data_IF_455161588465
#
_entry.id   IF_455161588465
#
_cell.length_a   1.000
_cell.length_b   1.000
_cell.length_c   1.000
_cell.angle_alpha   90.00
_cell.angle_beta   90.00
_cell.angle_gamma   90.00
#
_symmetry.space_group_name_H-M   'P 1'
#
loop_
_entity.id
_entity.type
_entity.pdbx_description
1 polymer ?
#
# COMPACT_ATOMS: atom_id res chain seq x y z
N UNK A 1 -7.91 7.53 5.44
CA UNK A 1 -7.76 9.15 4.99
C UNK A 1 -7.90 9.38 6.51
N UNK A 2 -6.76 10.24 6.05
CA UNK A 2 -5.98 11.49 7.12
C UNK A 2 -6.96 12.92 6.71
N UNK A 3 -7.32 13.29 8.02
CA UNK A 3 -8.35 14.72 7.32
C UNK A 3 -8.55 15.35 6.37
N UNK A 4 -6.36 15.81 6.28
CA UNK A 4 -6.48 16.37 4.84
C UNK A 4 -6.78 15.79 3.47
N UNK A 5 -6.85 14.45 3.31
CA UNK A 5 -7.25 13.41 2.30
C UNK A 5 -8.81 13.76 2.37
N UNK A 6 -9.79 13.95 3.60
CA UNK A 6 -11.16 13.63 3.37
C UNK A 6 -11.28 15.16 3.37
N UNK A 7 -10.61 16.31 3.16
CA UNK A 7 -11.24 17.52 2.78
C UNK A 7 -11.04 17.86 1.18
N UNK A 8 -10.52 16.78 0.61
CA UNK A 8 -11.16 17.16 -1.24
C UNK A 8 -9.83 18.07 -1.51
N UNK A 9 -8.95 18.55 -1.24
CA UNK A 9 -7.17 19.04 -1.17
C UNK A 9 -7.05 18.00 -2.32
N UNK A 10 -6.77 18.70 -3.36
CA UNK A 10 -6.20 17.90 -4.84
C UNK A 10 -4.69 17.38 -4.23
N UNK A 11 -4.11 16.25 -3.89
CA UNK A 11 -3.14 15.88 -3.56
C UNK A 11 -3.27 14.37 -2.79
N UNK A 12 -1.94 13.63 -3.11
CA UNK A 12 -2.12 11.92 -2.90
C UNK A 12 -2.58 11.74 -1.63
N UNK A 13 -2.79 10.48 -1.34
CA UNK A 13 -2.87 9.99 0.42
C UNK A 13 -1.29 9.63 0.40
N UNK A 14 -0.50 9.11 -0.71
CA UNK A 14 0.95 8.49 -0.52
C UNK A 14 1.67 9.56 0.97
N UNK A 15 2.03 10.60 0.23
CA UNK A 15 3.04 10.86 1.87
C UNK A 15 2.32 11.39 3.28
N UNK A 16 1.33 11.30 3.65
CA UNK A 16 0.66 11.63 4.79
C UNK A 16 1.12 9.76 5.56
N UNK A 17 0.22 9.01 4.53
CA UNK A 17 0.64 7.37 4.86
C UNK A 17 2.14 7.18 5.39
N UNK A 18 2.85 7.35 4.61
CA UNK A 18 4.90 7.41 4.70
C UNK A 18 4.62 8.19 5.87
N UNK A 19 4.85 9.22 6.14
CA UNK A 19 4.55 9.62 7.13
C UNK A 19 4.43 9.11 8.48
N UNK A 20 3.17 8.82 8.97
CA UNK A 20 2.60 8.43 9.58
C UNK A 20 3.01 6.90 9.84
N UNK A 21 3.13 5.84 9.15
CA UNK A 21 4.12 5.06 8.86
C UNK A 21 5.32 4.87 9.64
N UNK A 22 6.24 5.59 8.98
CA UNK A 22 7.21 5.96 9.25
C UNK A 22 7.24 6.22 10.92
N UNK A 23 6.64 7.42 11.24
CA UNK A 23 6.39 7.61 12.91
C UNK A 23 6.29 6.38 13.98
N UNK A 24 4.83 5.73 13.23
CA UNK A 24 4.55 4.81 14.01
C UNK A 24 5.77 3.52 14.08
N UNK A 25 6.77 3.35 13.40
CA UNK A 25 7.72 2.12 13.09
C UNK A 25 8.88 3.08 14.33
N UNK A 26 9.21 4.07 14.06
CA UNK A 26 9.92 4.08 15.69
C UNK A 26 9.74 4.64 16.60
N UNK A 27 8.46 5.14 16.61
CA UNK A 27 7.87 4.29 18.32
C UNK A 27 7.59 2.93 18.62
N UNK A 28 7.21 2.15 17.71
CA UNK A 28 7.40 1.10 17.90
C UNK A 28 8.85 0.46 18.57
N UNK A 29 9.56 0.85 17.71
CA UNK A 29 11.18 0.78 18.20
C UNK A 29 11.79 0.43 19.70
N UNK A 30 11.42 2.18 19.52
CA UNK A 30 11.49 2.79 21.07
C UNK A 30 10.61 2.40 21.88
N UNK A 31 9.54 2.24 21.80
CA UNK A 31 8.59 0.93 22.72
C UNK A 31 9.25 -0.34 23.20
N UNK A 32 9.31 -0.92 22.29
CA UNK A 32 10.02 -2.69 22.43
C UNK A 32 11.49 -2.47 22.89
N UNK A 33 11.51 -3.33 23.90
CA UNK A 33 12.49 -3.46 25.02
C UNK A 33 13.84 -4.13 24.37
N UNK A 34 14.01 -4.05 23.03
CA UNK A 34 14.90 -4.52 22.15
C UNK A 34 16.42 -3.81 22.09
N UNK A 35 15.76 -2.91 22.79
CA UNK A 35 17.56 -2.19 23.24
C UNK A 35 17.85 -0.96 22.09
N UNK A 36 18.24 0.36 22.05
CA UNK A 36 18.47 1.32 20.47
C UNK A 36 19.76 0.80 20.11
N UNK A 37 19.34 -0.21 18.95
CA UNK A 37 20.06 -1.23 18.06
C UNK A 37 21.09 0.33 16.85
N UNK A 38 21.21 1.78 17.33
CA UNK A 38 21.77 2.14 16.69
C UNK A 38 20.96 3.00 15.65
N UNK A 39 21.47 3.83 15.03
CA UNK A 39 20.96 4.46 13.49
C UNK A 39 20.36 3.55 12.38
N UNK A 40 20.98 2.40 12.35
CA UNK A 40 21.06 1.55 11.20
C UNK A 40 19.40 0.89 12.09
N UNK A 41 19.16 0.40 12.79
CA UNK A 41 17.68 0.02 13.36
C UNK A 41 16.88 1.01 12.93
N UNK A 42 16.54 2.11 13.62
CA UNK A 42 15.95 3.41 13.43
C UNK A 42 15.46 3.18 12.47
N UNK A 43 16.66 3.57 11.52
CA UNK A 43 15.91 3.63 9.21
C UNK A 43 15.58 2.40 9.42
N UNK A 44 15.34 1.13 9.57
CA UNK A 44 15.38 0.01 9.26
C UNK A 44 13.78 -0.20 9.86
N UNK A 45 13.33 -0.13 11.20
CA UNK A 45 12.49 0.02 11.59
C UNK A 45 11.02 1.40 10.99
N UNK A 46 11.85 2.65 10.52
CA UNK A 46 11.20 3.42 10.26
C UNK A 46 10.58 3.16 8.62
N UNK A 47 11.57 2.31 7.51
CA UNK A 47 10.93 1.94 6.68
C UNK A 47 10.15 0.63 6.53
N UNK A 48 10.29 -0.41 7.36
CA UNK A 48 9.26 -0.60 7.59
C UNK A 48 8.07 -0.94 8.24
N UNK A 49 8.03 0.22 9.21
CA UNK A 49 6.71 1.03 9.33
C UNK A 49 6.18 1.80 8.06
N UNK A 50 6.65 2.58 7.61
CA UNK A 50 6.01 3.57 6.13
C UNK A 50 5.50 2.53 4.95
N UNK A 51 6.62 1.18 4.83
CA UNK A 51 5.88 0.40 4.33
C UNK A 51 4.71 -0.63 4.19
N UNK A 52 4.98 -0.84 5.58
CA UNK A 52 3.56 -1.84 6.37
C UNK A 52 2.01 -1.09 5.70
N UNK A 53 1.92 0.35 6.59
CA UNK A 53 0.99 1.17 6.46
C UNK A 53 0.57 1.34 5.30
N UNK A 54 1.39 1.62 3.94
CA UNK A 54 1.26 1.60 2.84
C UNK A 54 0.44 0.41 2.38
N UNK A 55 1.17 -0.65 2.56
CA UNK A 55 0.87 -1.53 2.09
C UNK A 55 -0.51 -2.28 2.59
N UNK A 56 -1.38 -2.01 4.17
CA UNK A 56 -2.25 -2.36 4.41
C UNK A 56 -3.55 -1.18 3.89
N UNK A 57 -2.94 -0.16 3.40
CA UNK A 57 -3.86 0.54 3.12
C UNK A 57 -4.37 0.34 1.28
N UNK A 58 -3.50 -0.11 0.51
CA UNK A 58 -3.56 0.03 -0.72
C UNK A 58 -3.82 -1.38 -0.79
N UNK A 59 -3.75 -1.93 0.00
CA UNK A 59 -3.69 -4.32 -0.39
C UNK A 59 -2.72 -4.37 -2.09
N UNK A 60 -1.66 -3.64 -1.87
CA UNK A 60 -0.65 -3.47 -2.93
C UNK A 60 1.25 -4.26 -2.06
N UNK A 61 1.09 -5.08 -1.59
CA UNK A 61 2.03 -4.98 -0.54
C UNK A 61 3.17 -5.19 -1.59
N UNK A 62 3.58 -5.58 -2.71
CA UNK A 62 4.46 -5.86 -3.94
C UNK A 62 5.36 -4.22 -4.51
N UNK A 63 4.51 -3.61 -4.69
CA UNK A 63 4.32 -2.17 -4.92
C UNK A 63 4.62 -1.47 -3.53
N UNK A 64 4.34 -1.62 -2.45
CA UNK A 64 4.54 -1.07 -1.14
C UNK A 64 6.34 -1.02 -1.01
N UNK A 65 6.53 -2.25 -1.06
CA UNK A 65 8.01 -2.72 -0.89
C UNK A 65 8.90 -2.09 -1.94
N UNK A 66 8.80 -2.59 -3.48
CA UNK A 66 9.19 -1.77 -4.37
C UNK A 66 9.77 0.14 -3.91
N UNK A 67 8.96 0.58 -3.57
CA UNK A 67 8.55 2.19 -3.16
C UNK A 67 9.59 2.26 -2.19
N UNK A 68 9.71 1.26 -1.31
CA UNK A 68 10.52 1.43 0.22
C UNK A 68 12.21 1.68 -0.74
N UNK A 69 11.94 0.03 -1.96
CA UNK A 69 13.72 0.55 -2.39
C UNK A 69 13.69 1.58 -3.30
N UNK A 70 12.67 2.08 -3.53
CA UNK A 70 12.83 3.68 -4.73
C UNK A 70 13.34 4.61 -3.68
N UNK A 71 12.82 5.07 -2.59
CA UNK A 71 13.33 5.59 -1.81
C UNK A 71 14.60 5.73 -1.37
N UNK A 72 15.05 4.31 -0.64
CA UNK A 72 16.24 4.27 -0.69
C UNK A 72 17.50 3.40 -0.99
N UNK A 73 17.15 3.25 -2.14
CA UNK A 73 17.91 2.55 -3.44
C UNK A 73 18.89 1.61 -2.66
N UNK A 74 18.21 0.15 -1.91
CA UNK A 74 18.90 -0.37 -0.86
C UNK A 74 18.07 -1.36 -1.31
N UNK A 75 18.76 -3.18 -2.06
CA UNK A 75 17.74 -4.05 -2.14
C UNK A 75 17.92 -4.94 -0.49
N UNK A 76 18.68 -4.36 0.29
CA UNK A 76 18.33 -5.10 1.35
C UNK A 76 17.26 -5.03 2.64
N UNK A 77 16.76 -3.31 2.06
CA UNK A 77 15.57 -3.43 2.59
C UNK A 77 14.28 -3.95 1.50
N UNK A 78 14.39 -4.47 0.34
CA UNK A 78 13.17 -4.59 0.17
C UNK A 78 12.50 -6.14 0.85
N UNK A 79 13.81 -6.49 0.90
CA UNK A 79 13.71 -8.50 2.07
C UNK A 79 13.36 -7.84 3.30
N UNK A 80 14.01 -6.51 3.62
CA UNK A 80 13.03 -6.81 5.10
C UNK A 80 11.59 -6.28 5.29
N UNK A 81 11.27 -5.61 4.28
CA UNK A 81 9.60 -5.22 4.52
C UNK A 81 8.94 -5.68 3.64
N UNK A 82 9.69 -6.64 2.60
CA UNK A 82 8.37 -7.36 1.94
C UNK A 82 7.56 -8.29 3.07
N UNK A 83 8.28 -8.88 3.82
CA UNK A 83 7.19 -9.86 4.83
C UNK A 83 6.09 -8.91 5.60
N UNK A 84 7.01 -7.90 6.11
CA UNK A 84 5.95 -6.79 6.68
C UNK A 84 4.73 -6.09 5.86
N UNK A 85 4.84 -5.76 4.65
CA UNK A 85 4.19 -5.13 4.18
C UNK A 85 2.71 -6.53 3.50
N UNK A 86 3.03 -7.73 3.33
CA UNK A 86 2.20 -9.13 3.19
C UNK A 86 1.22 -9.03 4.81
N UNK A 87 1.72 -9.39 5.65
CA UNK A 87 1.27 -9.25 7.04
C UNK A 87 0.01 -8.15 6.66
N UNK A 88 0.63 -7.18 7.09
CA UNK A 88 0.28 -5.55 6.99
C UNK A 88 -1.16 -5.79 5.61
N UNK A 89 -0.74 -6.04 4.35
CA UNK A 89 -2.03 -6.20 3.94
C UNK A 89 -2.95 -6.99 4.03
N UNK A 90 -2.61 -8.14 4.38
CA UNK A 90 -3.15 -9.21 4.74
C UNK A 90 -4.45 -8.84 6.18
N UNK A 91 -3.59 -8.13 7.25
CA UNK A 91 -4.53 -8.18 8.15
C UNK A 91 -4.99 -6.54 7.55
N UNK A 92 -4.99 -5.37 7.04
CA UNK A 92 -5.45 -4.66 6.13
C UNK A 92 -6.85 -5.31 5.54
N UNK A 93 -6.59 -5.84 4.52
CA UNK A 93 -7.81 -6.61 4.07
C UNK A 93 -8.34 -7.58 4.81
N UNK A 94 -8.60 -7.83 6.13
CA UNK A 94 -8.96 -8.47 7.22
C UNK A 94 -10.37 -7.35 7.61
N UNK A 95 -9.88 -6.55 8.25
CA UNK A 95 -10.42 -5.00 8.98
C UNK A 95 -10.87 -4.69 8.08
N UNK A 96 -10.49 -3.97 6.55
CA UNK A 96 -11.03 -3.23 5.81
C UNK A 96 -11.17 -4.32 4.23
N UNK A 97 -11.89 -5.27 3.81
CA UNK A 97 -12.30 -5.44 2.49
C UNK A 97 -11.78 -4.98 1.29
N UNK A 98 -11.65 -3.02 1.47
CA UNK A 98 -11.61 -2.41 0.44
C UNK A 98 -10.40 -1.37 0.54
N UNK A 99 -9.55 -1.22 -0.69
CA UNK A 99 -8.46 -0.43 -0.73
C UNK A 99 -8.77 1.23 -0.56
N UNK A 100 -8.40 1.87 -0.10
CA UNK A 100 -8.48 3.24 0.09
C UNK A 100 -8.76 3.93 -1.89
N UNK A 101 -8.20 3.09 -2.70
CA UNK A 101 -8.59 2.82 -4.31
C UNK A 101 -9.85 2.20 -4.73
N UNK A 102 -10.20 1.08 -3.63
CA UNK A 102 -11.17 0.80 -4.17
C UNK A 102 -12.72 1.69 -4.11
N UNK A 103 -12.54 2.52 -3.17
CA UNK A 103 -13.58 3.74 -3.08
C UNK A 103 -13.38 4.45 -3.41
N UNK A 104 -12.35 5.40 -3.84
CA UNK A 104 -12.10 6.30 -5.14
C UNK A 104 -13.33 5.70 -6.00
N UNK A 105 -12.55 4.72 -6.78
CA UNK A 105 -12.93 4.31 -7.88
C UNK A 105 -14.41 3.83 -7.86
N UNK A 106 -15.12 3.57 -6.86
CA UNK A 106 -17.03 3.25 -6.56
C UNK A 106 -16.95 1.54 -6.82
N UNK A 107 -15.86 0.84 -6.68
CA UNK A 107 -16.30 -0.35 -7.46
C UNK A 107 -16.99 -1.48 -6.16
N UNK A 108 -17.84 -1.90 -6.42
CA UNK A 108 -18.65 -3.23 -6.05
C UNK A 108 -18.19 -4.15 -4.90
N UNK A 109 -17.94 -4.31 -4.14
CA UNK A 109 -17.43 -5.56 -3.11
C UNK A 109 -17.42 -6.74 -3.72
N UNK A 110 -16.49 -7.24 -4.32
CA UNK A 110 -16.85 -9.14 -5.03
C UNK A 110 -15.84 -9.18 -6.42
N UNK A 111 -15.84 -7.96 -6.98
CA UNK A 111 -15.25 -8.32 -8.50
C UNK A 111 -13.80 -8.06 -8.22
N UNK A 112 -13.30 -9.34 -7.66
CA UNK A 112 -11.27 -9.44 -8.04
C UNK A 112 -11.09 -10.99 -8.41
N UNK A 113 -11.17 -11.46 -9.39
CA UNK A 113 -10.76 -13.11 -9.49
C UNK A 113 -10.77 -13.67 -11.04
N UNK A 114 -9.81 -12.88 -11.79
CA UNK A 114 -9.82 -13.63 -13.09
C UNK A 114 -10.57 -13.43 -14.39
N UNK A 115 -9.41 -13.05 -15.33
CA UNK A 115 -8.91 -13.06 -16.80
C UNK A 115 -11.03 -12.11 -17.41
N UNK A 116 -10.49 -11.08 -18.78
CA UNK A 116 -11.28 -11.16 -19.79
C UNK A 116 -9.87 -10.81 -20.93
N UNK A 117 -9.91 -11.65 -21.89
CA UNK A 117 -9.20 -10.91 -23.05
C UNK A 117 -9.34 -9.76 -23.54
N UNK A 118 -8.72 -8.91 -24.66
CA UNK A 118 -9.08 -7.75 -25.18
C UNK A 118 -9.82 -8.16 -26.60
N UNK A 119 -11.08 -8.72 -26.83
CA UNK A 119 -11.92 -9.00 -27.66
C UNK A 119 -11.94 -7.73 -28.72
N UNK A 120 -11.11 -7.64 -29.33
CA UNK A 120 -11.12 -6.79 -30.45
C UNK A 120 -12.13 -6.99 -31.59
N UNK A 121 -12.13 -6.23 -32.90
CA UNK A 121 -13.08 -6.91 -34.10
C UNK A 121 -13.27 -8.20 -34.20
N UNK A 122 -14.71 -8.06 -34.34
CA UNK A 122 -15.68 -8.50 -34.89
C UNK A 122 -17.25 -7.93 -35.87
N UNK A 123 -17.25 -7.42 -36.22
CA UNK A 123 -18.87 -6.75 -37.11
C UNK A 123 -19.48 -8.44 -37.79
N UNK A 124 -20.84 -8.29 -37.78
CA UNK A 124 -21.48 -6.99 -38.48
C UNK A 124 -22.68 -6.49 -38.99
N UNK A 125 -22.60 -6.32 -39.93
CA UNK A 125 -24.23 -5.49 -40.69
C UNK A 125 -25.09 -6.45 -40.58
N UNK A 126 -26.15 -6.54 -40.83
CA UNK A 126 -27.17 -6.18 -41.84
C UNK A 126 -28.30 -5.33 -41.18
N UNK A 127 -28.53 -4.47 -41.94
CA UNK A 127 -29.93 -3.27 -41.41
C UNK A 127 -31.04 -3.93 -41.66
N UNK A 128 -32.29 -2.99 -41.26
CA UNK A 128 -33.53 -3.31 -41.61
C UNK A 128 -33.88 -1.51 -40.40
N UNK A 129 -34.13 -1.11 -41.91
CA UNK A 129 -35.30 -0.14 -42.75
C UNK A 129 -36.53 0.69 -41.52
#
# INVERSE_FOLDING_TARGET
VTTASAAGIPGGVLTPTLALGGAMGLLLMHALPLGSAGPQADTLWTLVGMGSLLAATTHAPAMSAIMMFEITRDYNVVLATLPACVLASVLGSLLRPRSVYDEALGLKPGGGGEADEPADEAGPGPGKA
#
